data_IF_745296026503
#
_entry.id   IF_745296026503
#
_cell.length_a   1.000
_cell.length_b   1.000
_cell.length_c   1.000
_cell.angle_alpha   90.00
_cell.angle_beta   90.00
_cell.angle_gamma   90.00
#
_symmetry.space_group_name_H-M   'P 1'
#
loop_
_entity.id
_entity.type
_entity.pdbx_description
1 polymer ?
#
# COMPACT_ATOMS: atom_id res chain seq x y z
N UNK A 1 -2.52 -11.80 -0.78
CA UNK A 1 -2.04 -10.24 -0.31
C UNK A 1 -1.58 -10.55 1.26
N UNK A 2 -2.59 -11.19 2.08
CA UNK A 2 -2.49 -11.24 3.70
C UNK A 2 -1.19 -12.60 4.07
N UNK A 3 -1.34 -13.52 3.24
CA UNK A 3 -0.33 -14.59 3.33
C UNK A 3 0.96 -13.75 3.13
N UNK A 4 1.10 -13.30 2.19
CA UNK A 4 2.53 -12.99 1.67
C UNK A 4 2.91 -11.77 2.80
N UNK A 5 2.06 -10.68 2.70
CA UNK A 5 2.58 -10.00 3.81
C UNK A 5 3.39 -10.61 5.44
N UNK A 6 2.54 -11.79 5.44
CA UNK A 6 3.29 -12.74 6.66
C UNK A 6 4.70 -13.11 6.47
N UNK A 7 4.81 -13.70 5.24
CA UNK A 7 5.88 -14.36 5.01
C UNK A 7 6.69 -13.61 4.98
N UNK A 8 7.17 -12.19 4.47
CA UNK A 8 7.86 -11.02 4.55
C UNK A 8 8.24 -10.47 5.95
N UNK A 9 7.13 -10.35 6.68
CA UNK A 9 7.26 -10.10 8.32
C UNK A 9 7.97 -11.19 8.96
N UNK A 10 8.25 -12.33 8.45
CA UNK A 10 8.82 -13.65 9.26
C UNK A 10 10.24 -14.02 8.66
N UNK A 11 10.80 -12.93 7.89
CA UNK A 11 12.23 -12.62 7.11
C UNK A 11 12.57 -11.44 8.17
N UNK A 12 11.71 -11.13 8.75
CA UNK A 12 12.29 -9.32 9.31
C UNK A 12 12.46 -8.58 8.25
N UNK A 13 11.56 -8.39 7.15
CA UNK A 13 11.23 -6.98 6.46
C UNK A 13 9.79 -6.07 7.13
N UNK A 14 10.34 -5.25 7.40
CA UNK A 14 9.04 -4.26 7.60
C UNK A 14 8.31 -3.65 6.46
N UNK A 15 6.80 -4.69 6.70
CA UNK A 15 5.80 -4.63 5.99
C UNK A 15 4.65 -3.66 6.43
N UNK A 16 4.23 -2.92 5.36
CA UNK A 16 2.92 -2.19 5.81
C UNK A 16 1.86 -2.29 4.66
N UNK A 17 1.26 -3.23 5.17
CA UNK A 17 -0.33 -3.77 4.07
C UNK A 17 -1.75 -2.78 3.78
N UNK A 18 -1.72 -2.20 2.68
CA UNK A 18 -3.02 -1.69 2.22
C UNK A 18 -3.94 -2.49 2.20
N UNK A 19 -5.10 -1.73 2.91
CA UNK A 19 -6.34 -3.04 2.57
C UNK A 19 -7.07 -2.27 1.67
N UNK A 20 -7.30 -2.67 0.08
CA UNK A 20 -7.45 -2.57 -0.80
C UNK A 20 -8.78 -2.56 -0.69
N UNK A 21 -9.35 -3.72 -0.12
CA UNK A 21 -10.89 -4.76 -0.11
C UNK A 21 -12.02 -4.03 -0.68
N UNK A 22 -12.06 -2.48 -0.57
CA UNK A 22 -13.23 -1.48 -0.99
C UNK A 22 -12.78 -1.21 -2.64
N UNK A 23 -11.71 -1.55 -3.19
CA UNK A 23 -11.69 -1.11 -4.60
C UNK A 23 -11.28 -2.42 -5.43
N UNK A 24 -11.42 -1.64 -6.36
CA UNK A 24 -11.16 -2.89 -7.98
C UNK A 24 -9.76 -2.80 -8.48
N UNK A 25 -9.26 -3.44 -9.15
CA UNK A 25 -8.26 -3.37 -9.86
C UNK A 25 -8.18 -2.54 -10.66
N UNK A 26 -9.37 -2.30 -11.66
CA UNK A 26 -9.26 -1.16 -12.75
C UNK A 26 -9.17 0.42 -11.18
N UNK A 27 -9.78 0.55 -10.79
CA UNK A 27 -10.01 1.92 -10.08
C UNK A 27 -8.27 1.83 -9.22
N UNK A 28 -7.41 1.27 -8.84
CA UNK A 28 -6.49 1.15 -8.47
C UNK A 28 -5.56 1.65 -9.57
N UNK A 29 -5.72 0.91 -10.67
CA UNK A 29 -4.78 1.40 -11.51
C UNK A 29 -5.33 2.51 -12.43
N UNK A 30 -6.27 3.52 -12.75
CA UNK A 30 -6.71 4.83 -13.18
C UNK A 30 -6.31 5.71 -11.84
N UNK A 31 -6.60 5.24 -11.11
CA UNK A 31 -6.62 6.94 -10.24
C UNK A 31 -5.36 7.13 -9.22
N UNK A 32 -4.42 5.69 -8.92
CA UNK A 32 -3.02 5.94 -8.60
C UNK A 32 -2.23 7.25 -8.84
N UNK A 33 -1.99 8.25 -8.36
CA UNK A 33 -1.61 9.17 -8.60
C UNK A 33 -2.23 10.91 -8.52
N UNK A 34 -3.61 10.32 -8.44
CA UNK A 34 -4.25 11.49 -8.60
C UNK A 34 -4.95 12.09 -6.78
N UNK A 35 -4.64 13.16 -6.35
CA UNK A 35 -4.62 14.54 -5.52
C UNK A 35 -6.37 12.91 -4.44
N UNK A 36 -5.73 12.98 -3.58
CA UNK A 36 -7.15 12.06 -3.02
C UNK A 36 -7.26 10.88 -2.99
N UNK A 37 -6.85 9.98 -4.13
CA UNK A 37 -6.91 8.73 -4.03
C UNK A 37 -6.22 7.51 -2.89
N UNK A 38 -7.04 6.70 -2.62
CA UNK A 38 -6.75 6.66 -1.17
C UNK A 38 -5.56 5.44 -1.18
N UNK A 39 -4.81 5.01 -2.14
CA UNK A 39 -3.72 4.36 -2.36
C UNK A 39 -2.53 5.26 -2.64
N UNK A 40 -3.13 6.57 -2.84
CA UNK A 40 -1.13 7.43 -3.30
C UNK A 40 -1.55 8.29 -1.95
N UNK A 41 -2.82 8.49 -1.66
CA UNK A 41 -2.14 9.13 0.24
C UNK A 41 -1.39 7.58 0.82
N UNK A 42 -2.02 6.51 1.27
CA UNK A 42 -1.44 5.76 1.52
C UNK A 42 0.49 5.66 1.31
N UNK A 43 0.77 5.21 0.08
CA UNK A 43 2.05 5.10 -0.89
C UNK A 43 2.67 6.49 -0.30
N UNK A 44 1.97 8.09 -0.34
CA UNK A 44 2.85 9.09 -0.01
C UNK A 44 3.36 8.72 1.70
N UNK A 45 2.15 8.61 2.43
CA UNK A 45 2.24 7.99 4.05
C UNK A 45 3.46 7.37 4.36
N UNK A 46 3.60 5.94 3.26
CA UNK A 46 4.59 5.42 4.01
C UNK A 46 5.95 6.28 3.47
N UNK A 47 5.86 6.69 2.27
CA UNK A 47 7.51 7.04 1.37
C UNK A 47 7.88 8.13 2.86
N UNK A 48 6.81 9.75 3.34
CA UNK A 48 7.20 9.86 4.18
C UNK A 48 8.05 9.63 5.74
N UNK A 49 7.35 8.44 5.76
CA UNK A 49 7.85 7.18 6.89
C UNK A 49 9.10 6.65 7.06
N UNK A 50 9.40 6.75 5.69
CA UNK A 50 10.63 5.39 5.29
C UNK A 50 12.34 6.30 4.76
N UNK A 51 11.72 7.29 4.09
CA UNK A 51 12.60 8.10 3.30
C UNK A 51 13.06 9.40 4.05
N UNK A 52 14.19 9.13 4.72
CA UNK A 52 15.16 10.22 5.62
C UNK A 52 15.81 10.69 4.26
#
# INVERSE_FOLDING_TARGET
SKAFAERLRATGTKVTLFDGSAYTHMSINGDFGEDGDALTAAALAFLKATVA
#
